data_IF_188703052761
#
_entry.id   IF_188703052761
#
_cell.length_a   1.000
_cell.length_b   1.000
_cell.length_c   1.000
_cell.angle_alpha   90.00
_cell.angle_beta   90.00
_cell.angle_gamma   90.00
#
_symmetry.space_group_name_H-M   'P 1'
#
loop_
_entity.id
_entity.type
_entity.pdbx_description
1 polymer ?
#
# COMPACT_ATOMS: atom_id res chain seq x y z
N UNK A 1 -10.61 -6.99 8.32
CA UNK A 1 -9.17 -6.57 8.66
C UNK A 1 -8.96 -5.60 8.88
N UNK A 2 -8.79 -4.47 9.65
CA UNK A 2 -8.31 -3.23 10.18
C UNK A 2 -6.73 -3.82 10.18
N UNK A 3 -5.76 -3.59 8.78
CA UNK A 3 -4.46 -3.20 9.04
C UNK A 3 -4.00 -2.16 9.63
N UNK A 4 -3.49 -2.30 10.87
CA UNK A 4 -3.22 -1.01 11.81
C UNK A 4 -1.81 -0.58 10.91
N UNK A 5 -2.20 0.79 10.58
CA UNK A 5 -1.25 1.71 10.00
C UNK A 5 -0.33 2.10 10.71
N UNK A 6 0.03 1.24 12.25
CA UNK A 6 1.19 1.42 12.94
C UNK A 6 1.94 0.54 12.99
N UNK A 7 2.08 -0.38 12.12
CA UNK A 7 2.55 -1.39 12.20
C UNK A 7 3.95 -1.31 10.60
N UNK A 8 4.21 -0.51 9.96
CA UNK A 8 4.42 -0.10 8.85
C UNK A 8 5.80 0.77 9.40
N UNK A 9 5.57 1.72 10.22
CA UNK A 9 6.67 2.37 10.86
C UNK A 9 7.78 1.87 11.73
N UNK A 10 7.37 0.55 12.44
CA UNK A 10 8.20 -0.51 13.23
C UNK A 10 9.63 -1.20 12.27
N UNK A 11 8.60 -2.06 10.96
CA UNK A 11 9.69 -2.59 9.96
C UNK A 11 10.47 -1.60 9.15
N UNK A 12 10.09 -0.56 8.89
CA UNK A 12 11.37 0.21 8.31
C UNK A 12 12.04 0.47 9.48
N UNK A 13 12.04 0.71 10.37
CA UNK A 13 13.33 0.84 11.80
C UNK A 13 14.20 0.38 11.83
N UNK A 14 13.99 -0.82 11.84
CA UNK A 14 15.16 -1.14 11.70
C UNK A 14 16.47 -1.49 10.98
N UNK A 15 15.81 -2.05 9.64
CA UNK A 15 17.14 -1.25 8.76
C UNK A 15 17.47 -0.38 8.24
N UNK A 16 16.40 0.57 8.62
CA UNK A 16 17.23 2.26 8.60
C UNK A 16 17.77 2.44 9.56
N UNK A 17 17.64 2.29 10.74
CA UNK A 17 18.25 2.36 11.94
C UNK A 17 19.67 1.56 11.99
N UNK A 18 19.89 0.82 10.98
CA UNK A 18 21.06 -0.09 10.88
C UNK A 18 22.09 0.68 9.76
N UNK A 19 21.63 1.14 8.95
CA UNK A 19 22.42 2.23 7.90
C UNK A 19 22.29 3.60 8.43
N UNK A 20 21.14 4.14 9.11
CA UNK A 20 21.31 5.54 9.55
C UNK A 20 22.61 5.47 10.67
N UNK A 21 22.52 4.40 11.79
CA UNK A 21 23.92 4.22 12.29
C UNK A 21 24.95 4.46 12.13
N UNK A 22 25.25 3.68 10.74
CA UNK A 22 26.58 3.71 9.95
C UNK A 22 27.28 4.77 9.59
N UNK A 23 25.56 5.38 9.15
CA UNK A 23 26.18 7.19 8.58
C UNK A 23 25.99 8.26 9.36
N UNK A 24 25.70 8.23 10.45
CA UNK A 24 25.75 9.27 11.59
C UNK A 24 26.87 8.85 12.65
N UNK A 25 27.78 8.13 12.68
CA UNK A 25 28.84 7.48 13.30
C UNK A 25 30.11 8.22 12.52
N UNK A 26 30.18 8.67 11.28
CA UNK A 26 31.29 8.63 10.63
C UNK A 26 32.52 7.43 10.75
N UNK A 27 33.53 7.98 9.75
CA UNK A 27 34.87 6.42 9.81
C UNK A 27 35.34 6.63 11.35
N UNK A 28 35.29 5.81 12.49
CA UNK A 28 35.51 5.29 14.07
C UNK A 28 37.48 5.59 13.13
N UNK A 29 38.11 6.58 13.87
CA UNK A 29 39.40 6.25 13.39
C UNK A 29 40.27 5.08 14.07
N UNK A 30 39.52 4.42 15.27
CA UNK A 30 39.81 3.13 15.60
C UNK A 30 39.83 1.71 14.83
N UNK A 31 38.99 1.68 14.04
CA UNK A 31 38.70 0.98 13.11
C UNK A 31 40.00 1.02 11.66
N UNK A 32 40.91 1.88 11.62
CA UNK A 32 41.78 1.79 10.34
C UNK A 32 43.17 1.21 10.87
N UNK A 33 43.91 0.63 9.82
CA UNK A 33 45.27 -0.10 10.45
C UNK A 33 46.15 1.19 10.36
N UNK A 34 47.23 0.85 10.76
CA UNK A 34 48.54 1.88 10.38
C UNK A 34 49.06 2.50 8.98
N UNK A 35 48.12 1.98 8.27
CA UNK A 35 47.89 2.12 6.49
C UNK A 35 46.81 2.80 6.02
N UNK A 36 46.27 3.11 7.31
CA UNK A 36 44.79 4.18 6.95
C UNK A 36 43.54 2.99 6.27
N UNK A 37 43.46 2.08 6.37
CA UNK A 37 42.36 1.02 5.93
C UNK A 37 41.50 0.34 6.73
N UNK A 38 40.07 0.33 6.75
CA UNK A 38 39.50 -0.62 6.98
C UNK A 38 39.64 -2.08 7.20
N UNK A 39 39.12 -2.87 7.77
CA UNK A 39 39.56 -4.62 8.07
C UNK A 39 38.90 -4.84 7.16
N UNK A 40 38.21 -4.59 5.65
CA UNK A 40 38.04 -4.70 4.26
C UNK A 40 38.72 -3.97 3.65
N UNK A 41 39.84 -3.28 3.69
CA UNK A 41 40.69 -2.84 2.97
C UNK A 41 40.52 -1.65 2.65
N UNK A 42 39.39 -1.12 2.43
CA UNK A 42 39.21 0.20 2.37
C UNK A 42 39.44 1.53 3.00
N UNK A 43 40.40 2.47 2.69
CA UNK A 43 40.75 3.42 2.82
C UNK A 43 39.36 4.88 3.84
N UNK A 44 39.65 6.07 3.98
CA UNK A 44 38.81 6.73 4.41
C UNK A 44 38.16 7.65 2.70
N UNK A 45 39.24 7.60 1.86
CA UNK A 45 37.96 8.29 0.35
C UNK A 45 37.16 6.70 -0.12
N UNK A 46 37.33 5.65 0.74
CA UNK A 46 36.17 4.71 0.09
C UNK A 46 37.21 3.69 -0.91
N UNK A 47 38.59 4.24 -1.26
CA UNK A 47 39.40 3.26 -2.19
C UNK A 47 39.65 2.25 -1.47
N UNK A 48 39.52 0.98 -2.33
CA UNK A 48 40.16 -0.64 -2.13
C UNK A 48 42.11 -0.09 -2.02
N UNK A 49 42.54 -1.05 -1.05
CA UNK A 49 44.02 -1.40 -1.41
C UNK A 49 44.60 -1.97 -1.81
N UNK A 50 43.94 -3.37 -2.95
CA UNK A 50 44.34 -3.98 -3.52
C UNK A 50 43.98 -3.47 -5.30
N UNK A 51 42.81 -2.95 -5.47
CA UNK A 51 42.10 -3.03 -6.67
C UNK A 51 42.45 -1.11 -6.62
N UNK A 52 42.32 -0.47 -5.99
CA UNK A 52 42.89 1.21 -6.59
C UNK A 52 41.42 1.81 -6.93
N UNK A 53 40.12 1.03 -6.45
CA UNK A 53 38.89 1.16 -6.88
C UNK A 53 38.13 1.21 -5.74
N UNK A 54 36.67 1.88 -5.65
CA UNK A 54 36.10 2.07 -4.51
C UNK A 54 35.25 0.77 -4.47
N UNK A 55 35.79 -0.22 -5.13
CA UNK A 55 35.23 -1.71 -4.83
C UNK A 55 36.40 -3.16 -4.57
N UNK A 56 35.97 -3.87 -3.63
CA UNK A 56 36.88 -4.60 -3.44
C UNK A 56 37.39 -5.80 -4.98
N UNK A 57 38.12 -6.89 -4.76
CA UNK A 57 38.14 -7.74 -5.80
C UNK A 57 37.10 -8.89 -5.85
N UNK A 58 36.68 -8.76 -5.20
CA UNK A 58 34.84 -9.54 -5.14
C UNK A 58 34.06 -8.51 -5.99
N UNK A 59 34.18 -6.90 -5.97
CA UNK A 59 33.27 -6.32 -6.35
C UNK A 59 32.22 -5.89 -5.85
N UNK A 60 32.50 -5.89 -4.17
CA UNK A 60 31.56 -4.75 -3.38
C UNK A 60 32.37 -3.56 -2.73
N UNK A 61 31.50 -2.33 -2.50
CA UNK A 61 32.07 -1.29 -2.33
C UNK A 61 32.40 -1.10 -0.47
N UNK A 62 32.92 -0.17 0.14
CA UNK A 62 33.11 -0.08 1.54
C UNK A 62 32.07 -0.69 2.86
N UNK A 63 30.96 -0.60 1.97
CA UNK A 63 29.61 -0.86 2.66
C UNK A 63 29.08 -1.89 2.43
N UNK A 64 29.79 -2.98 1.68
CA UNK A 64 29.77 -4.51 1.26
C UNK A 64 28.05 -4.55 -0.06
N UNK A 65 28.12 -3.70 -0.53
CA UNK A 65 26.95 -3.57 -1.21
C UNK A 65 28.22 -3.65 -3.10
N UNK A 66 27.08 -4.80 -4.17
CA UNK A 66 27.65 -5.20 -5.07
C UNK A 66 27.19 -3.82 -6.41
N UNK A 67 27.49 -3.99 -7.61
CA UNK A 67 27.63 -2.67 -8.55
C UNK A 67 25.90 -2.97 -8.76
N UNK A 68 24.93 -3.74 -8.20
CA UNK A 68 24.10 -3.90 -8.64
C UNK A 68 22.89 -3.42 -7.49
N UNK A 69 23.25 -3.50 -6.12
CA UNK A 69 22.63 -2.82 -5.07
C UNK A 69 22.14 -4.13 -4.08
N UNK A 70 23.16 -5.11 -4.41
CA UNK A 70 23.30 -6.30 -3.36
C UNK A 70 24.30 -6.47 -2.50
N UNK A 71 23.57 -6.45 -0.84
CA UNK A 71 24.96 -7.17 -0.05
C UNK A 71 25.72 -8.01 0.31
N UNK A 72 26.43 -8.50 0.45
CA UNK A 72 27.45 -9.73 0.88
C UNK A 72 26.32 -11.46 0.71
N UNK A 73 25.14 -11.24 1.56
CA UNK A 73 24.47 -11.81 1.51
C UNK A 73 23.76 -12.37 0.54
N UNK A 74 23.59 -11.81 -0.84
CA UNK A 74 22.39 -11.46 -1.99
C UNK A 74 21.13 -11.10 -1.78
N UNK A 75 20.93 -10.17 -0.83
CA UNK A 75 19.96 -9.14 -0.82
C UNK A 75 19.94 -7.54 -1.04
N UNK A 76 19.24 -6.83 -1.37
CA UNK A 76 18.70 -5.53 -1.72
C UNK A 76 18.33 -4.70 -0.45
N UNK A 77 18.47 -3.47 -0.47
CA UNK A 77 18.07 -2.62 0.61
C UNK A 77 16.90 -2.96 1.23
N UNK A 78 16.01 -3.98 0.25
CA UNK A 78 14.62 -4.16 0.54
C UNK A 78 14.03 -5.39 1.01
N UNK A 79 15.47 -6.22 0.89
CA UNK A 79 15.70 -8.02 1.25
C UNK A 79 15.10 -8.64 0.46
N UNK A 80 14.85 -7.93 -1.18
CA UNK A 80 14.85 -9.14 -2.00
C UNK A 80 16.42 -9.56 -2.90
N UNK A 81 16.45 -10.47 -2.58
CA UNK A 81 17.23 -11.01 -3.73
C UNK A 81 16.95 -10.98 -4.99
N UNK A 82 18.28 -11.03 -6.10
CA UNK A 82 18.27 -11.01 -7.41
C UNK A 82 16.81 -12.17 -8.36
N UNK A 83 16.16 -12.92 -7.62
CA UNK A 83 15.09 -13.63 -8.02
C UNK A 83 13.75 -12.91 -7.62
N UNK A 84 13.56 -11.85 -6.70
CA UNK A 84 12.77 -11.33 -6.48
C UNK A 84 11.80 -12.44 -4.71
N UNK A 85 12.55 -13.37 -4.04
CA UNK A 85 12.52 -13.66 -2.75
C UNK A 85 12.84 -12.47 -1.40
N UNK A 86 12.07 -12.42 -0.87
CA UNK A 86 12.47 -11.59 0.54
C UNK A 86 12.97 -12.49 1.43
N UNK A 87 14.39 -11.62 1.97
CA UNK A 87 15.11 -12.67 2.95
C UNK A 87 14.22 -13.57 4.31
N UNK A 88 13.67 -12.64 4.61
CA UNK A 88 12.45 -12.81 6.08
C UNK A 88 11.36 -13.92 5.32
N UNK A 89 10.44 -13.31 4.54
CA UNK A 89 9.19 -14.07 4.20
C UNK A 89 9.28 -15.67 3.33
N UNK A 90 10.57 -15.41 2.10
CA UNK A 90 11.41 -16.68 1.67
C UNK A 90 10.26 -16.74 0.50
N UNK A 91 9.51 -15.91 0.50
CA UNK A 91 8.53 -15.64 -0.66
C UNK A 91 8.66 -14.12 -1.67
N UNK A 92 7.65 -14.45 -2.81
CA UNK A 92 8.15 -13.22 -3.79
C UNK A 92 7.73 -11.65 -2.97
N UNK A 93 6.87 -11.72 -1.51
CA UNK A 93 6.60 -10.81 -0.88
C UNK A 93 7.11 -10.13 0.18
N UNK A 94 7.29 -9.21 0.33
CA UNK A 94 7.63 -8.85 2.04
C UNK A 94 6.81 -8.97 3.10
N UNK A 95 7.59 -8.80 4.32
CA UNK A 95 6.13 -8.87 5.69
C UNK A 95 5.22 -7.65 5.38
N UNK A 96 5.32 -6.92 4.68
CA UNK A 96 4.25 -5.79 4.40
C UNK A 96 3.06 -5.97 3.11
N UNK A 97 3.39 -7.26 2.57
CA UNK A 97 2.73 -7.42 1.60
C UNK A 97 3.39 -6.89 0.14
N UNK A 98 4.30 -6.41 0.25
CA UNK A 98 4.72 -6.11 -0.97
C UNK A 98 5.56 -6.99 -1.89
N UNK A 99 5.64 -6.96 -3.68
CA UNK A 99 6.55 -7.63 -4.50
C UNK A 99 8.22 -6.70 -4.25
N UNK A 100 9.00 -7.06 -5.29
CA UNK A 100 10.24 -6.41 -5.51
C UNK A 100 9.85 -5.16 -6.36
N UNK A 101 8.73 -5.08 -7.08
CA UNK A 101 8.50 -3.96 -7.73
C UNK A 101 7.09 -3.42 -7.29
N UNK A 102 7.23 -3.39 -5.65
CA UNK A 102 6.13 -3.12 -5.06
C UNK A 102 4.51 -2.52 -5.10
N UNK A 103 3.81 -4.27 -5.56
CA UNK A 103 2.88 -4.53 -5.95
C UNK A 103 2.49 -5.79 -5.00
N UNK A 104 0.93 -5.55 -4.22
CA UNK A 104 0.47 -6.63 -3.63
C UNK A 104 0.13 -7.81 -4.12
N UNK A 105 -0.39 -8.84 -3.49
CA UNK A 105 -0.36 -10.05 -3.89
C UNK A 105 -1.95 -10.02 -4.66
N UNK A 106 -2.56 -9.29 -4.65
CA UNK A 106 -3.94 -9.32 -5.50
C UNK A 106 -3.43 -8.17 -7.00
N UNK A 107 -2.08 -7.94 -7.29
CA UNK A 107 -1.89 -7.22 -8.40
C UNK A 107 -1.82 -5.87 -8.08
N UNK A 108 -2.40 -5.27 -7.35
CA UNK A 108 -1.98 -3.79 -7.38
C UNK A 108 -1.37 -3.05 -6.98
N UNK A 109 -0.45 -1.83 -7.29
CA UNK A 109 0.29 -0.65 -6.75
C UNK A 109 -0.11 -0.24 -5.69
N UNK A 110 0.75 -0.61 -4.48
CA UNK A 110 0.27 -0.34 -3.15
C UNK A 110 0.03 1.36 -2.99
N UNK A 111 0.78 2.40 -4.03
CA UNK A 111 0.91 3.57 -4.28
C UNK A 111 0.01 4.79 -5.41
N UNK A 112 0.21 3.88 -6.23
CA UNK A 112 -0.77 4.25 -7.53
C UNK A 112 -2.17 3.86 -8.00
N UNK A 113 -2.65 2.50 -6.86
CA UNK A 113 -3.17 1.50 -7.12
C UNK A 113 -3.94 1.06 -8.64
N UNK A 114 -2.51 1.09 -9.38
CA UNK A 114 -2.85 0.49 -10.84
C UNK A 114 -2.56 -1.07 -11.11
N UNK A 115 -3.65 -1.68 -11.51
CA UNK A 115 -3.30 -2.88 -11.77
C UNK A 115 -2.08 -3.63 -12.82
N UNK A 116 -1.11 -4.64 -12.28
CA UNK A 116 0.02 -4.57 -12.57
C UNK A 116 -0.06 -5.53 -14.17
N UNK A 117 -1.88 -6.19 -14.69
CA UNK A 117 -2.07 -6.59 -15.40
C UNK A 117 -2.36 -5.81 -16.77
N UNK A 118 -3.56 -5.17 -16.12
CA UNK A 118 -4.39 -4.29 -16.56
C UNK A 118 -3.66 -2.82 -16.83
N UNK A 119 -2.85 -2.26 -16.30
CA UNK A 119 -2.48 -0.80 -16.31
C UNK A 119 -3.48 -0.04 -16.20
N UNK A 120 -4.67 -0.13 -15.17
CA UNK A 120 -5.84 0.86 -14.94
C UNK A 120 -6.06 0.42 -13.56
N UNK A 121 -7.14 1.22 -12.81
CA UNK A 121 -6.93 1.15 -11.55
C UNK A 121 -8.21 -0.19 -11.13
N UNK A 122 -8.20 -0.99 -12.22
CA UNK A 122 -9.24 -1.94 -11.90
C UNK A 122 -8.53 -3.50 -12.72
N UNK A 123 -8.33 -4.55 -11.47
CA UNK A 123 -8.36 -5.85 -12.40
C UNK A 123 -8.66 -6.54 -13.55
N UNK A 124 -8.30 -7.51 -13.79
CA UNK A 124 -8.99 -8.40 -15.16
C UNK A 124 -10.59 -8.63 -14.70
N UNK A 125 -10.97 -8.86 -13.75
CA UNK A 125 -12.58 -9.13 -13.12
C UNK A 125 -13.07 -7.26 -13.38
N UNK A 126 -12.83 -6.53 -13.76
CA UNK A 126 -13.26 -5.14 -13.41
C UNK A 126 -13.57 -4.44 -11.97
N UNK A 127 -12.61 -4.57 -11.00
CA UNK A 127 -12.93 -4.24 -9.72
C UNK A 127 -11.14 -3.89 -9.25
N UNK A 128 -12.02 -2.51 -8.98
CA UNK A 128 -10.55 -1.72 -8.49
C UNK A 128 -10.07 -2.25 -6.72
N UNK A 129 -8.89 -2.05 -6.05
CA UNK A 129 -8.12 -2.33 -4.82
C UNK A 129 -9.27 -2.54 -4.19
N UNK A 130 -10.21 -1.93 -3.74
CA UNK A 130 -11.30 -1.42 -2.36
C UNK A 130 -12.40 -2.45 -2.81
N UNK A 131 -12.41 -3.11 -4.47
CA UNK A 131 -13.71 -4.28 -5.04
C UNK A 131 -14.66 -3.76 -5.31
N UNK A 132 -14.55 -2.49 -6.10
CA UNK A 132 -15.23 -1.80 -6.69
C UNK A 132 -15.43 -1.33 -8.19
N UNK A 133 -16.32 -1.92 -8.80
CA UNK A 133 -16.40 -1.72 -10.24
C UNK A 133 -16.59 -0.74 -10.93
N UNK A 134 -16.84 -0.02 -12.37
CA UNK A 134 -17.02 1.21 -12.46
C UNK A 134 -18.27 1.86 -12.08
N UNK A 135 -18.83 1.08 -11.92
CA UNK A 135 -20.70 1.27 -11.60
C UNK A 135 -20.43 1.42 -9.98
N UNK A 136 -19.28 1.67 -9.65
CA UNK A 136 -19.15 1.68 -7.97
C UNK A 136 -20.20 0.29 -6.96
N UNK A 137 -20.33 -0.43 -7.49
CA UNK A 137 -20.62 -1.51 -7.04
C UNK A 137 -19.90 -2.27 -6.60
N UNK A 138 -19.91 -3.06 -4.85
CA UNK A 138 -18.86 -3.52 -4.55
C UNK A 138 -19.16 -5.22 -4.87
N UNK A 139 -18.13 -6.32 -5.42
CA UNK A 139 -17.69 -7.35 -6.01
C UNK A 139 -18.47 -8.40 -5.10
N UNK A 140 -18.47 -8.01 -3.69
CA UNK A 140 -19.67 -8.85 -2.64
C UNK A 140 -20.54 -8.89 -2.29
N UNK A 141 -21.09 -7.24 -1.99
CA UNK A 141 -22.11 -7.08 -1.38
C UNK A 141 -23.27 -6.70 -2.54
N UNK A 142 -22.75 -6.71 -3.88
CA UNK A 142 -23.35 -6.52 -5.00
C UNK A 142 -24.39 -4.70 -5.01
N UNK A 143 -23.25 -4.00 -3.75
CA UNK A 143 -24.34 -3.05 -4.03
C UNK A 143 -23.13 -1.94 -3.66
N UNK A 144 -23.51 -0.79 -3.48
CA UNK A 144 -22.26 0.71 -3.49
C UNK A 144 -21.56 0.69 -2.31
N UNK A 145 -21.82 -0.23 -1.34
CA UNK A 145 -21.19 0.13 -0.09
C UNK A 145 -20.02 -1.47 0.09
N UNK A 146 -19.41 -1.45 0.51
CA UNK A 146 -18.15 -2.66 1.11
C UNK A 146 -18.71 -3.25 2.30
N UNK A 147 -18.34 -4.71 2.42
CA UNK A 147 -18.82 -5.46 3.79
C UNK A 147 -18.54 -4.51 4.76
N UNK A 148 -18.08 -3.58 4.58
CA UNK A 148 -17.55 -2.58 6.13
C UNK A 148 -18.77 -1.52 5.62
N UNK A 149 -19.67 -1.58 5.12
CA UNK A 149 -20.71 -0.41 4.76
C UNK A 149 -19.73 1.00 4.63
N UNK A 150 -18.68 1.09 3.55
CA UNK A 150 -18.43 1.93 3.03
C UNK A 150 -18.53 2.68 1.83
N UNK A 151 -18.68 3.31 1.48
CA UNK A 151 -18.66 3.36 -0.46
C UNK A 151 -17.03 3.49 -0.75
N UNK A 152 -17.06 3.42 -2.16
CA UNK A 152 -16.08 3.67 -3.02
C UNK A 152 -14.70 5.07 -2.47
N UNK A 153 -15.49 5.92 -1.73
CA UNK A 153 -14.88 7.10 -1.35
C UNK A 153 -14.63 6.51 0.30
N UNK A 154 -14.72 5.48 0.85
CA UNK A 154 -14.28 5.35 2.14
C UNK A 154 -15.25 5.93 3.41
N UNK A 155 -16.06 6.59 2.44
CA UNK A 155 -17.22 7.22 3.57
C UNK A 155 -18.12 5.84 3.95
N UNK A 156 -18.54 5.84 5.52
CA UNK A 156 -19.58 5.13 5.91
C UNK A 156 -20.68 5.57 5.18
N UNK A 157 -21.43 4.27 4.89
CA UNK A 157 -22.92 4.57 4.39
C UNK A 157 -23.59 4.47 5.31
N UNK A 158 -24.58 5.36 5.99
CA UNK A 158 -25.40 4.84 7.23
C UNK A 158 -26.64 4.31 6.71
N UNK A 159 -26.75 2.46 7.15
CA UNK A 159 -27.68 1.88 6.58
C UNK A 159 -29.26 3.01 6.79
N UNK A 160 -29.44 3.01 5.73
CA UNK A 160 -31.32 4.12 5.82
C UNK A 160 -32.34 2.84 5.92
N UNK A 161 -33.06 2.97 7.11
CA UNK A 161 -34.08 2.11 7.57
C UNK A 161 -35.39 2.91 7.27
N UNK A 162 -35.83 1.41 6.49
CA UNK A 162 -37.29 1.91 6.70
C UNK A 162 -38.17 2.41 7.81
N UNK A 163 -38.26 3.51 7.73
CA UNK A 163 -39.71 3.57 9.44
C UNK A 163 -40.69 3.14 9.75
N UNK A 164 -40.93 2.52 8.64
CA UNK A 164 -42.23 1.21 9.21
C UNK A 164 -41.76 0.03 9.15
N UNK A 165 -41.00 -0.64 8.75
CA UNK A 165 -40.71 -2.03 8.87
C UNK A 165 -39.50 -2.38 8.80
N UNK A 166 -38.53 -1.38 8.86
CA UNK A 166 -37.05 -1.12 9.29
C UNK A 166 -36.32 -2.51 8.65
N UNK A 167 -36.53 -2.42 7.40
CA UNK A 167 -35.98 -3.10 6.09
C UNK A 167 -35.13 -2.19 5.51
N UNK A 168 -33.88 -2.68 5.09
CA UNK A 168 -32.90 -1.72 4.54
C UNK A 168 -32.98 -1.85 2.57
N UNK A 169 -33.82 -2.60 2.01
CA UNK A 169 -34.09 -2.55 0.56
C UNK A 169 -35.13 -1.51 0.15
N UNK A 170 -34.54 -0.85 -0.65
CA UNK A 170 -35.30 0.43 -1.22
C UNK A 170 -34.66 1.24 -1.94
N UNK A 171 -35.25 1.69 -2.65
CA UNK A 171 -34.92 2.41 -3.97
C UNK A 171 -35.24 4.33 -3.34
N UNK A 172 -34.47 5.08 -4.73
CA UNK A 172 -34.19 6.47 -4.82
C UNK A 172 -35.18 6.52 -5.16
N UNK A 173 -36.31 7.71 -5.06
CA UNK A 173 -37.15 8.57 -5.96
C UNK A 173 -36.31 8.90 -6.54
N UNK A 174 -36.47 9.59 -7.90
CA UNK A 174 -36.26 11.06 -8.68
C UNK A 174 -37.07 11.60 -8.65
N UNK A 175 -36.77 12.92 -8.07
CA UNK A 175 -38.13 14.11 -7.90
C UNK A 175 -37.50 15.24 -9.00
N UNK A 176 -38.55 15.07 -9.81
CA UNK A 176 -38.57 16.31 -11.07
C UNK A 176 -38.41 17.47 -10.03
N UNK A 177 -37.41 18.42 -10.38
CA UNK A 177 -37.70 20.29 -9.55
C UNK A 177 -38.98 20.99 -10.90
N UNK A 178 -39.97 21.22 -10.00
CA UNK A 178 -41.05 22.12 -10.31
C UNK A 178 -40.60 23.25 -9.85
N UNK A 179 -40.56 24.52 -10.62
CA UNK A 179 -40.46 25.94 -9.82
C UNK A 179 -41.52 26.42 -8.77
N UNK A 180 -42.45 25.58 -8.66
CA UNK A 180 -43.70 25.77 -7.43
C UNK A 180 -43.66 25.17 -6.84
N UNK A 181 -42.73 24.49 -5.79
CA UNK A 181 -42.34 23.49 -5.00
C UNK A 181 -43.26 23.56 -3.63
N UNK A 182 -43.47 22.95 -2.75
CA UNK A 182 -44.12 23.60 -1.26
C UNK A 182 -42.71 23.64 -0.10
N UNK A 183 -42.88 24.20 0.87
CA UNK A 183 -42.04 24.11 1.44
C UNK A 183 -41.19 23.15 2.20
N UNK A 184 -42.43 21.94 2.11
CA UNK A 184 -41.94 20.54 2.95
C UNK A 184 -41.23 19.35 1.89
N UNK A 185 -40.54 18.53 2.34
CA UNK A 185 -39.32 17.97 1.52
C UNK A 185 -40.31 16.52 1.28
N UNK A 186 -40.28 16.74 -0.34
CA UNK A 186 -41.00 15.43 -0.80
C UNK A 186 -39.92 14.35 -0.17
N UNK A 187 -40.76 12.87 -0.08
CA UNK A 187 -40.17 11.47 -0.29
C UNK A 187 -39.25 11.41 -1.62
N UNK A 188 -37.77 10.96 -0.81
CA UNK A 188 -36.32 10.75 -1.74
C UNK A 188 -36.71 9.70 -1.50
N UNK A 189 -37.08 8.47 -0.87
CA UNK A 189 -36.43 7.03 -0.91
C UNK A 189 -38.27 6.01 -0.50
N UNK A 190 -38.04 4.77 -1.68
CA UNK A 190 -39.31 4.16 -1.55
C UNK A 190 -38.39 2.39 -1.26
N UNK A 191 -39.47 1.97 0.49
CA UNK A 191 -39.18 0.65 1.16
C UNK A 191 -39.98 0.00 -0.15
N UNK A 192 -38.60 -1.22 -1.34
CA UNK A 192 -39.44 -2.26 -1.30
C UNK A 192 -40.27 -3.37 -0.95
N UNK A 193 -40.05 -3.22 0.16
CA UNK A 193 -40.73 -4.41 1.27
C UNK A 193 -42.18 -4.09 1.52
N UNK A 194 -42.28 -3.02 1.81
CA UNK A 194 -43.64 -2.26 2.51
C UNK A 194 -44.41 -1.10 1.94
N UNK A 195 -43.56 -0.88 0.93
CA UNK A 195 -43.71 0.38 0.10
C UNK A 195 -43.95 2.02 0.47
N UNK A 196 -43.56 1.79 1.60
CA UNK A 196 -43.83 3.47 1.97
C UNK A 196 -42.54 4.20 1.49
N UNK A 197 -42.87 5.31 1.32
CA UNK A 197 -42.08 6.34 1.15
C UNK A 197 -41.92 7.25 2.31
N UNK A 198 -40.98 7.90 2.32
CA UNK A 198 -40.13 8.82 3.03
C UNK A 198 -38.61 9.74 2.47
N UNK A 199 -38.58 11.00 3.45
CA UNK A 199 -37.55 11.68 3.02
C UNK A 199 -36.13 11.27 4.06
N UNK A 200 -34.54 11.16 3.65
CA UNK A 200 -33.58 10.66 3.99
C UNK A 200 -33.14 12.19 4.20
N UNK A 201 -32.87 13.08 4.74
CA UNK A 201 -31.73 14.30 4.72
C UNK A 201 -30.72 14.32 4.51
N UNK A 202 -30.03 12.99 4.51
CA UNK A 202 -28.74 12.52 4.46
C UNK A 202 -27.89 12.34 2.83
N UNK A 203 -29.15 13.49 2.31
CA UNK A 203 -28.43 13.61 1.07
C UNK A 203 -28.44 15.09 0.55
#
# INVERSE_FOLDING_TARGET
MNLNRNFVKYSMGIFARFIKKRFDEGPNPNHYDEEGNDYRGFNLDGIHKITGTTRDESGFDEWGIDLEGYNLEGYDNRGFNREGIHCITKTKFNPSGYDVDEYLEDGFHWYSEVHKITRTKFDESGYDLRGFNENKIHKKTGTNLDESNRDVDGKYGLPVYCPKCNGTDHENLTIGRSCHMPLTPFPNKRCNDCGRQWYDSHF
#
